data_IF_720979842307
#
_entry.id   IF_720979842307
#
_cell.length_a   1.000
_cell.length_b   1.000
_cell.length_c   1.000
_cell.angle_alpha   90.00
_cell.angle_beta   90.00
_cell.angle_gamma   90.00
#
_symmetry.space_group_name_H-M   'P 1'
#
loop_
_entity.id
_entity.type
_entity.pdbx_description
1 polymer ?
#
# COMPACT_ATOMS: atom_id res chain seq x y z
N UNK A 1 -9.49 -12.79 5.91
CA UNK A 1 -9.26 -13.50 8.37
C UNK A 1 -10.32 -13.04 8.70
N UNK A 2 -10.81 -14.46 9.50
CA UNK A 2 -11.88 -14.02 10.27
C UNK A 2 -11.16 -14.22 11.89
N UNK A 3 -11.77 -14.44 13.04
CA UNK A 3 -11.25 -14.56 14.84
C UNK A 3 -11.32 -15.96 14.76
N UNK A 4 -12.14 -16.47 14.06
CA UNK A 4 -12.51 -17.97 14.03
C UNK A 4 -11.07 -18.98 13.37
N UNK A 5 -10.94 -18.10 12.51
CA UNK A 5 -9.55 -18.49 11.32
C UNK A 5 -8.49 -18.50 12.17
N UNK A 6 -8.36 -17.18 12.87
CA UNK A 6 -6.69 -16.88 13.85
C UNK A 6 -6.58 -18.22 15.16
N UNK A 7 -8.22 -18.82 15.83
CA UNK A 7 -8.30 -19.10 17.01
C UNK A 7 -8.13 -20.46 16.30
N UNK A 8 -8.51 -21.11 15.17
CA UNK A 8 -8.16 -22.53 14.52
C UNK A 8 -6.61 -22.59 14.24
N UNK A 9 -5.78 -21.35 14.26
CA UNK A 9 -4.44 -21.43 13.99
C UNK A 9 -3.49 -21.17 15.03
N UNK A 10 -4.50 -21.17 16.46
CA UNK A 10 -3.64 -21.83 17.57
C UNK A 10 -3.15 -20.42 17.92
N UNK A 11 -4.07 -19.33 17.63
CA UNK A 11 -3.38 -18.31 18.51
C UNK A 11 -4.23 -18.12 19.34
N UNK A 12 -4.13 -17.05 20.68
CA UNK A 12 -4.58 -16.52 22.15
C UNK A 12 -5.86 -15.35 21.41
N UNK A 13 -7.29 -15.79 22.12
CA UNK A 13 -8.50 -14.58 21.86
C UNK A 13 -7.99 -13.15 21.55
N UNK A 14 -6.89 -13.22 22.50
CA UNK A 14 -6.39 -12.13 23.14
C UNK A 14 -5.42 -11.11 21.80
N UNK A 15 -4.74 -11.93 21.18
CA UNK A 15 -3.65 -11.63 20.28
C UNK A 15 -4.38 -11.63 18.84
N UNK A 16 -5.21 -12.82 18.90
CA UNK A 16 -5.94 -13.06 17.54
C UNK A 16 -6.88 -11.73 17.15
N UNK A 17 -7.62 -11.24 18.43
CA UNK A 17 -7.97 -9.85 18.40
C UNK A 17 -7.18 -8.35 17.48
N UNK A 18 -6.03 -8.59 18.03
CA UNK A 18 -5.06 -7.59 17.94
C UNK A 18 -4.35 -7.90 16.41
N UNK A 19 -4.01 -9.06 15.95
CA UNK A 19 -4.02 -9.46 14.78
C UNK A 19 -4.91 -8.90 13.90
N UNK A 20 -6.14 -9.47 13.69
CA UNK A 20 -7.53 -9.00 13.28
C UNK A 20 -7.76 -7.51 13.15
N UNK A 21 -7.55 -6.69 14.06
CA UNK A 21 -7.33 -5.31 14.05
C UNK A 21 -6.06 -4.72 12.88
N UNK A 22 -5.17 -4.85 13.04
CA UNK A 22 -4.27 -4.87 12.83
C UNK A 22 -4.21 -5.08 11.19
N UNK A 23 -4.90 -6.02 11.12
CA UNK A 23 -4.84 -6.40 9.28
C UNK A 23 -5.95 -5.98 8.91
N UNK A 24 -7.07 -5.39 9.52
CA UNK A 24 -8.50 -4.70 8.84
C UNK A 24 -8.24 -3.17 9.27
N UNK A 25 -6.99 -3.01 9.41
CA UNK A 25 -6.32 -1.26 9.74
C UNK A 25 -5.25 -1.28 8.52
N UNK A 26 -4.20 -2.27 8.40
CA UNK A 26 -3.43 -2.44 7.22
C UNK A 26 -4.21 -2.11 5.45
N UNK A 27 -5.58 -2.92 6.04
CA UNK A 27 -6.75 -2.67 4.07
C UNK A 27 -7.07 -1.45 3.87
N UNK A 28 -7.73 -1.11 5.01
CA UNK A 28 -8.64 0.19 4.89
C UNK A 28 -8.18 1.50 4.30
N UNK A 29 -7.11 1.62 4.31
CA UNK A 29 -6.43 2.97 3.17
C UNK A 29 -5.88 2.69 2.00
N UNK A 30 -5.88 1.25 2.19
CA UNK A 30 -5.21 0.53 0.38
C UNK A 30 -6.39 -0.57 -0.40
N UNK A 31 -7.40 -0.47 0.41
CA UNK A 31 -8.03 -1.80 -0.46
C UNK A 31 -9.39 -1.51 -0.46
N UNK A 32 -10.13 -1.51 -1.81
CA UNK A 32 -11.46 -0.76 -1.62
C UNK A 32 -12.73 -2.44 -1.63
N UNK A 33 -13.58 -2.43 -0.86
CA UNK A 33 -14.65 -3.49 -1.03
C UNK A 33 -15.32 -3.76 -1.93
N UNK A 34 -14.74 -5.22 -2.29
CA UNK A 34 -16.01 -5.85 -3.47
C UNK A 34 -17.06 -5.05 -3.70
N UNK A 35 -17.61 -5.13 -2.73
CA UNK A 35 -19.40 -4.80 -2.90
C UNK A 35 -19.69 -3.08 -3.40
N UNK A 36 -18.37 -2.28 -2.75
CA UNK A 36 -18.52 -1.01 -3.07
C UNK A 36 -17.53 -0.52 -4.50
N UNK A 37 -16.44 -1.84 -5.22
CA UNK A 37 -16.23 -1.69 -5.89
C UNK A 37 -17.12 -1.93 -7.38
N UNK A 38 -17.98 -3.18 -7.00
CA UNK A 38 -18.89 -3.48 -7.74
C UNK A 38 -20.23 -2.30 -8.03
N UNK A 39 -21.07 -1.57 -6.93
CA UNK A 39 -21.62 -0.89 -7.38
C UNK A 39 -21.09 0.46 -7.77
N UNK A 40 -20.02 0.90 -7.40
CA UNK A 40 -19.71 1.89 -8.44
C UNK A 40 -19.28 1.52 -10.14
N UNK A 41 -19.22 0.11 -10.08
CA UNK A 41 -18.91 -0.51 -11.38
C UNK A 41 -20.11 -0.44 -12.36
N UNK A 42 -20.93 -0.53 -11.81
CA UNK A 42 -22.41 -1.38 -12.17
C UNK A 42 -23.08 0.26 -12.49
N UNK A 43 -23.07 0.93 -11.68
CA UNK A 43 -23.48 2.43 -11.68
C UNK A 43 -23.18 3.05 -12.92
N UNK A 44 -20.95 3.10 -12.84
CA UNK A 44 -20.57 3.63 -14.48
C UNK A 44 -21.21 2.24 -15.37
N UNK A 45 -21.90 1.43 -15.66
CA UNK A 45 -22.18 0.78 -16.91
C UNK A 45 -23.36 1.62 -17.03
N UNK A 46 -24.24 1.61 -15.91
CA UNK A 46 -25.71 2.26 -16.18
C UNK A 46 -25.36 3.77 -16.38
N UNK A 47 -24.84 4.30 -16.24
CA UNK A 47 -24.75 5.91 -16.48
C UNK A 47 -24.28 5.73 -17.98
N UNK A 48 -23.15 5.07 -18.65
CA UNK A 48 -22.80 5.05 -19.56
C UNK A 48 -24.03 4.55 -21.25
N UNK A 49 -24.92 3.60 -20.50
CA UNK A 49 -25.93 2.78 -21.16
C UNK A 49 -27.28 4.24 -21.68
N UNK A 50 -27.15 4.82 -19.95
CA UNK A 50 -28.31 6.18 -20.50
C UNK A 50 -27.36 7.31 -21.04
N UNK A 51 -26.10 7.46 -21.47
CA UNK A 51 -25.56 8.31 -22.32
C UNK A 51 -25.73 8.01 -23.87
N UNK A 52 -25.63 6.83 -23.69
CA UNK A 52 -25.61 6.33 -25.42
C UNK A 52 -27.41 6.42 -25.35
N UNK A 53 -28.42 5.86 -24.79
CA UNK A 53 -30.20 6.11 -24.95
C UNK A 53 -30.05 7.66 -25.72
N UNK A 54 -29.41 8.68 -24.58
CA UNK A 54 -29.79 10.04 -24.70
C UNK A 54 -29.24 10.24 -26.11
N UNK A 55 -28.38 9.82 -26.42
CA UNK A 55 -27.68 10.11 -27.69
C UNK A 55 -28.41 9.84 -29.13
N UNK A 56 -29.11 8.54 -29.07
CA UNK A 56 -29.95 7.77 -29.96
C UNK A 56 -31.39 8.80 -30.04
N UNK A 57 -31.52 9.45 -28.58
CA UNK A 57 -32.95 9.96 -28.35
C UNK A 57 -32.97 11.50 -29.17
N UNK A 58 -31.92 12.06 -29.01
CA UNK A 58 -31.33 13.12 -29.61
C UNK A 58 -31.33 13.07 -31.06
N UNK A 59 -30.85 11.86 -31.68
CA UNK A 59 -30.82 11.67 -33.30
C UNK A 59 -32.30 11.33 -33.98
N UNK A 60 -33.32 10.37 -33.20
CA UNK A 60 -34.76 10.48 -33.14
C UNK A 60 -35.28 11.67 -33.35
N UNK A 61 -35.01 12.63 -32.27
CA UNK A 61 -35.96 14.27 -32.60
C UNK A 61 -35.07 14.96 -33.45
N UNK A 62 -33.85 14.50 -33.89
CA UNK A 62 -33.70 15.47 -35.10
C UNK A 62 -34.14 15.16 -35.99
N UNK A 63 -34.58 13.74 -36.34
CA UNK A 63 -35.37 13.41 -37.20
C UNK A 63 -37.09 13.93 -37.36
N UNK A 64 -37.48 13.92 -36.15
CA UNK A 64 -38.81 14.77 -36.23
C UNK A 64 -39.11 16.14 -36.02
N UNK A 65 -37.88 16.73 -35.82
CA UNK A 65 -37.70 18.30 -35.85
C UNK A 65 -37.70 18.33 -37.25
N UNK A 66 -37.54 18.01 -38.33
CA UNK A 66 -37.30 18.29 -39.92
C UNK A 66 -38.25 19.16 -40.30
N UNK A 67 -37.85 20.51 -41.05
CA UNK A 67 -38.67 21.49 -41.01
C UNK A 67 -38.62 22.42 -40.05
N UNK A 68 -37.73 22.69 -39.01
CA UNK A 68 -38.15 23.48 -37.74
C UNK A 68 -36.37 23.87 -37.70
N UNK A 69 -36.13 24.65 -38.41
CA UNK A 69 -34.83 25.13 -38.04
C UNK A 69 -34.17 25.40 -37.11
N UNK A 70 -35.29 25.95 -35.81
CA UNK A 70 -34.30 26.74 -34.61
C UNK A 70 -34.28 25.14 -33.84
N UNK A 71 -35.21 23.94 -33.38
CA UNK A 71 -35.27 22.96 -33.03
C UNK A 71 -34.35 22.31 -33.49
N UNK A 72 -33.91 21.77 -35.19
CA UNK A 72 -33.10 21.23 -35.73
C UNK A 72 -31.48 21.90 -35.36
N UNK A 73 -31.32 23.42 -35.17
CA UNK A 73 -30.06 23.67 -34.94
C UNK A 73 -29.54 23.30 -33.38
N UNK A 74 -30.48 23.49 -32.37
CA UNK A 74 -30.32 23.41 -31.27
C UNK A 74 -30.32 21.98 -30.59
N UNK A 75 -30.76 21.04 -31.60
CA UNK A 75 -30.36 20.00 -31.67
C UNK A 75 -29.01 19.12 -32.16
N UNK A 76 -28.55 19.89 -32.96
CA UNK A 76 -26.99 19.47 -33.91
C UNK A 76 -26.04 19.96 -32.37
N UNK A 77 -26.35 21.42 -32.48
CA UNK A 77 -25.83 22.05 -30.89
C UNK A 77 -25.33 21.08 -29.81
N UNK A 78 -26.70 20.44 -29.44
CA UNK A 78 -26.30 19.22 -27.82
C UNK A 78 -25.72 18.17 -28.80
N UNK A 79 -25.79 17.77 -29.96
CA UNK A 79 -25.06 16.77 -30.35
C UNK A 79 -23.75 16.90 -30.39
N UNK A 80 -22.92 17.89 -30.77
CA UNK A 80 -21.85 18.42 -30.72
C UNK A 80 -21.47 18.38 -29.56
N UNK A 81 -22.07 19.13 -28.42
CA UNK A 81 -21.31 19.58 -26.90
C UNK A 81 -21.45 18.23 -26.13
N UNK A 82 -22.35 17.09 -26.53
CA UNK A 82 -22.51 15.89 -25.50
C UNK A 82 -21.35 15.44 -26.72
N UNK A 83 -20.74 14.78 -27.83
CA UNK A 83 -19.40 14.86 -28.37
C UNK A 83 -18.06 15.38 -28.21
N UNK A 84 -17.87 16.54 -27.52
CA UNK A 84 -17.08 17.32 -27.38
C UNK A 84 -16.57 16.50 -25.97
N UNK A 85 -18.26 16.76 -25.26
CA UNK A 85 -17.83 16.33 -23.30
C UNK A 85 -17.24 14.94 -23.09
N UNK A 86 -17.96 14.13 -23.85
CA UNK A 86 -17.30 12.56 -24.09
C UNK A 86 -15.55 12.86 -24.06
N UNK A 87 -15.52 13.26 -25.60
CA UNK A 87 -14.10 13.17 -25.56
C UNK A 87 -13.00 14.15 -24.34
N UNK A 88 -13.34 15.36 -23.96
CA UNK A 88 -12.95 15.87 -22.98
C UNK A 88 -13.04 14.78 -21.95
N UNK A 89 -14.07 13.88 -21.37
CA UNK A 89 -13.79 13.26 -20.11
C UNK A 89 -12.92 12.18 -20.51
N UNK A 90 -12.72 11.28 -21.09
CA UNK A 90 -12.26 10.27 -21.78
C UNK A 90 -10.43 10.89 -21.96
N UNK A 91 -10.05 11.86 -22.34
CA UNK A 91 -9.08 12.15 -21.87
C UNK A 91 -8.53 12.97 -20.98
N UNK A 92 -9.30 13.11 -20.12
CA UNK A 92 -9.56 13.66 -18.46
C UNK A 92 -8.62 12.24 -17.52
N UNK A 93 -9.69 11.13 -17.98
CA UNK A 93 -9.68 9.97 -17.39
C UNK A 93 -8.49 9.28 -17.84
N UNK A 94 -8.09 9.59 -18.97
CA UNK A 94 -6.67 8.92 -19.37
C UNK A 94 -5.37 9.47 -18.73
N UNK A 95 -5.42 10.93 -18.75
CA UNK A 95 -4.56 11.95 -17.77
C UNK A 95 -4.59 11.22 -16.44
N UNK A 96 -5.64 11.40 -15.93
CA UNK A 96 -5.70 10.98 -14.42
C UNK A 96 -5.23 9.25 -14.01
N UNK A 97 -5.40 8.55 -14.97
CA UNK A 97 -4.92 7.18 -15.02
C UNK A 97 -3.15 7.09 -15.21
N UNK A 98 -2.89 7.77 -15.98
CA UNK A 98 -1.42 8.09 -16.36
C UNK A 98 -0.70 8.82 -15.48
N UNK A 99 -1.44 10.10 -14.85
CA UNK A 99 -0.60 10.28 -13.68
C UNK A 99 -0.83 9.75 -12.18
N UNK A 100 -1.83 9.20 -11.72
CA UNK A 100 -1.49 8.36 -10.70
C UNK A 100 -1.08 6.98 -10.62
N UNK A 101 -0.90 6.38 -12.29
CA UNK A 101 0.32 5.12 -12.08
C UNK A 101 1.55 5.32 -12.08
N UNK A 102 1.62 6.91 -12.33
CA UNK A 102 3.16 7.53 -12.07
C UNK A 102 3.37 7.83 -10.59
N UNK A 103 2.64 8.51 -10.13
CA UNK A 103 2.80 8.72 -8.55
C UNK A 103 2.94 7.50 -8.03
N UNK A 104 2.29 6.17 -8.35
CA UNK A 104 2.24 4.81 -7.55
C UNK A 104 3.34 4.42 -8.08
N UNK A 105 4.03 4.22 -8.94
CA UNK A 105 5.35 3.83 -9.41
C UNK A 105 6.54 4.41 -8.60
N UNK A 106 6.01 6.11 -8.74
CA UNK A 106 7.49 6.71 -7.81
C UNK A 106 7.27 6.21 -6.39
N UNK A 107 6.09 6.26 -5.80
CA UNK A 107 6.01 5.75 -4.45
C UNK A 107 6.66 4.54 -4.28
N UNK A 108 6.56 3.26 -5.03
CA UNK A 108 7.28 2.18 -4.96
C UNK A 108 8.38 1.88 -5.32
N UNK A 109 9.16 2.98 -5.92
CA UNK A 109 10.87 3.71 -6.54
C UNK A 109 10.80 4.15 -4.86
N UNK A 110 10.39 4.37 -4.27
CA UNK A 110 11.01 5.29 -2.83
C UNK A 110 11.38 6.25 -2.96
N UNK A 111 10.55 7.40 -4.24
CA UNK A 111 11.06 8.90 -4.21
C UNK A 111 10.45 10.03 -3.26
N UNK A 112 11.55 10.53 -2.93
CA UNK A 112 11.33 10.99 -1.55
C UNK A 112 10.21 12.64 -1.36
N UNK A 113 10.45 13.10 -2.65
CA UNK A 113 9.51 13.91 -3.58
C UNK A 113 9.10 13.35 -4.84
N UNK A 114 7.88 12.98 -4.53
CA UNK A 114 7.28 11.79 -5.79
C UNK A 114 7.53 13.77 -6.97
N UNK A 115 7.02 15.07 -6.29
CA UNK A 115 6.62 16.24 -7.49
C UNK A 115 7.88 16.75 -7.81
N UNK A 116 8.96 16.23 -7.16
CA UNK A 116 10.25 16.67 -7.81
C UNK A 116 10.46 15.61 -8.79
N UNK A 117 10.60 14.69 -8.41
CA UNK A 117 11.13 13.45 -9.05
C UNK A 117 10.54 13.46 -10.57
N UNK A 118 9.21 13.44 -10.35
CA UNK A 118 8.39 13.58 -11.46
C UNK A 118 8.76 14.51 -12.17
N UNK A 119 8.98 15.98 -11.84
CA UNK A 119 9.73 17.01 -13.19
C UNK A 119 10.99 16.64 -13.50
N UNK A 120 11.36 15.90 -13.31
CA UNK A 120 12.82 15.40 -14.05
C UNK A 120 12.69 14.60 -15.04
N UNK A 121 11.61 13.69 -15.19
CA UNK A 121 11.27 12.83 -16.04
C UNK A 121 10.12 13.37 -17.04
N UNK A 122 10.42 12.43 -18.52
CA UNK A 122 9.85 13.14 -19.80
C UNK A 122 8.69 12.23 -19.54
N UNK A 123 7.78 13.05 -19.26
CA UNK A 123 6.67 12.24 -19.14
C UNK A 123 5.72 12.15 -20.58
N UNK A 124 6.24 12.56 -21.31
CA UNK A 124 6.04 13.29 -22.81
C UNK A 124 5.67 11.63 -23.56
N UNK A 125 7.36 10.89 -23.70
CA UNK A 125 7.87 9.33 -23.57
C UNK A 125 7.31 8.28 -22.92
N UNK A 126 6.37 8.74 -22.09
CA UNK A 126 6.04 7.72 -21.02
C UNK A 126 4.34 7.29 -21.77
N UNK A 127 4.69 6.28 -21.91
CA UNK A 127 2.97 5.83 -22.98
C UNK A 127 2.44 4.78 -21.52
N UNK A 128 1.13 4.89 -21.74
CA UNK A 128 -0.02 4.08 -21.20
C UNK A 128 -0.34 2.82 -21.57
N UNK A 129 -0.19 1.62 -21.67
CA UNK A 129 -0.51 0.59 -21.95
C UNK A 129 -1.11 -0.40 -21.33
N UNK A 130 -2.80 -0.63 -20.95
CA UNK A 130 -3.44 -0.87 -19.73
C UNK A 130 -3.18 -0.40 -18.77
N UNK A 131 -2.83 -0.88 -17.87
CA UNK A 131 -2.16 -0.51 -16.06
C UNK A 131 -0.43 -0.52 -16.25
N UNK A 132 0.05 -0.35 -17.64
CA UNK A 132 1.70 -0.24 -17.46
C UNK A 132 2.42 0.82 -17.89
N UNK A 133 3.18 0.96 -17.70
CA UNK A 133 4.00 2.36 -17.79
C UNK A 133 5.14 1.80 -18.95
N UNK A 134 5.08 2.39 -19.96
CA UNK A 134 6.31 2.09 -20.81
C UNK A 134 7.23 2.92 -21.45
N UNK A 135 8.17 3.39 -20.68
CA UNK A 135 9.47 4.16 -20.94
C UNK A 135 9.93 4.87 -19.59
N UNK A 136 9.07 4.78 -18.57
CA UNK A 136 9.27 5.20 -17.51
C UNK A 136 10.34 4.25 -16.39
N UNK A 137 10.68 3.15 -16.46
CA UNK A 137 11.30 2.82 -16.27
C UNK A 137 12.86 2.53 -16.48
N UNK A 138 13.27 2.62 -17.52
CA UNK A 138 14.40 3.31 -18.14
C UNK A 138 14.75 4.60 -18.20
N UNK A 139 14.13 5.65 -17.61
CA UNK A 139 14.00 6.70 -16.94
C UNK A 139 14.43 6.65 -15.59
N UNK A 140 13.83 6.09 -14.84
CA UNK A 140 13.65 5.63 -13.29
C UNK A 140 15.08 5.23 -12.74
N UNK A 141 15.67 4.43 -13.87
CA UNK A 141 16.93 3.32 -13.72
C UNK A 141 18.09 4.55 -13.76
N UNK A 142 17.93 5.30 -14.96
CA UNK A 142 19.05 6.52 -15.07
C UNK A 142 19.06 7.59 -14.07
N UNK A 143 17.81 8.10 -13.60
CA UNK A 143 17.58 8.89 -12.43
C UNK A 143 18.19 8.50 -11.67
N UNK A 144 18.25 7.19 -10.77
CA UNK A 144 19.03 6.77 -9.57
C UNK A 144 20.14 6.34 -10.08
N UNK A 145 20.89 6.41 -10.67
CA UNK A 145 21.89 6.20 -10.89
C UNK A 145 22.84 7.71 -10.74
N UNK A 146 22.21 8.91 -11.49
CA UNK A 146 22.87 9.80 -11.31
C UNK A 146 22.29 10.76 -10.44
N UNK A 147 21.60 10.74 -9.63
CA UNK A 147 20.11 11.35 -8.43
C UNK A 147 19.97 10.29 -7.34
N UNK A 148 20.86 9.20 -7.29
CA UNK A 148 20.46 8.52 -6.11
C UNK A 148 19.94 9.07 -4.71
N UNK A 149 20.21 10.13 -4.12
CA UNK A 149 19.59 11.08 -3.10
C UNK A 149 18.32 11.32 -3.27
N UNK A 150 17.48 11.43 -4.22
CA UNK A 150 16.36 11.74 -4.83
C UNK A 150 15.51 10.20 -4.28
N UNK A 151 16.49 9.34 -3.89
CA UNK A 151 15.14 8.09 -4.03
C UNK A 151 15.72 7.53 -2.24
N UNK A 152 14.84 7.20 -1.61
CA UNK A 152 15.06 6.45 -0.20
C UNK A 152 15.92 4.70 -0.74
N UNK A 153 16.64 4.73 0.31
CA UNK A 153 17.16 3.41 0.32
C UNK A 153 15.97 2.06 0.65
N UNK A 154 16.32 0.82 0.65
CA UNK A 154 15.22 0.03 0.91
C UNK A 154 15.94 -0.43 2.33
N UNK A 155 16.37 -0.09 3.13
CA UNK A 155 16.98 -0.21 4.61
C UNK A 155 15.26 0.57 5.21
N UNK A 156 14.51 -0.51 5.53
CA UNK A 156 14.10 -0.10 6.89
C UNK A 156 15.13 -0.31 7.99
N UNK A 157 15.64 0.96 7.96
CA UNK A 157 16.55 1.60 8.98
C UNK A 157 15.05 2.31 9.73
N UNK A 158 14.60 1.65 10.89
CA UNK A 158 13.56 1.97 11.80
C UNK A 158 14.79 2.76 12.90
N UNK A 159 14.27 4.00 13.53
CA UNK A 159 14.91 4.78 13.76
C UNK A 159 16.06 3.90 14.70
N UNK A 160 17.20 3.86 15.06
CA UNK A 160 18.57 3.24 14.69
C UNK A 160 18.08 2.05 15.96
N UNK A 161 17.70 1.24 15.46
CA UNK A 161 17.94 -0.50 16.18
C UNK A 161 18.83 -0.06 17.38
N UNK A 162 17.77 -0.20 18.66
CA UNK A 162 17.69 -0.50 19.69
C UNK A 162 18.52 -2.01 19.43
N UNK A 163 20.07 -1.83 19.74
CA UNK A 163 20.66 -3.22 19.52
C UNK A 163 20.27 -3.65 20.62
N UNK A 164 18.90 -4.78 20.60
CA UNK A 164 18.61 -5.83 21.42
C UNK A 164 20.18 -5.95 21.79
N UNK A 165 20.44 -6.09 23.38
CA UNK A 165 21.66 -6.81 23.38
C UNK A 165 21.55 -8.10 23.20
N UNK A 166 22.47 -8.59 22.40
CA UNK A 166 22.85 -9.87 21.94
C UNK A 166 23.83 -10.52 22.54
N UNK A 167 22.79 -11.11 23.75
CA UNK A 167 23.04 -11.90 25.11
C UNK A 167 22.31 -11.92 26.05
N UNK A 168 21.06 -12.40 26.69
CA UNK A 168 19.84 -12.13 27.65
C UNK A 168 20.84 -12.66 28.87
N UNK A 169 21.96 -12.75 29.11
CA UNK A 169 22.78 -13.42 30.14
C UNK A 169 24.20 -12.80 30.51
N UNK A 170 24.54 -11.75 31.15
CA UNK A 170 25.50 -11.34 31.54
C UNK A 170 26.42 -12.26 31.89
N UNK A 171 27.77 -12.17 31.43
CA UNK A 171 29.23 -13.26 31.87
C UNK A 171 28.84 -13.74 32.78
N UNK A 172 28.63 -13.38 34.09
CA UNK A 172 28.52 -13.76 34.96
C UNK A 172 27.47 -15.08 35.54
N UNK A 173 26.61 -15.20 34.78
CA UNK A 173 25.28 -16.40 34.44
C UNK A 173 25.84 -17.04 33.26
N UNK A 174 26.91 -17.06 32.46
CA UNK A 174 26.92 -17.88 31.55
C UNK A 174 27.42 -19.70 32.04
N UNK A 175 27.91 -19.54 33.11
CA UNK A 175 27.96 -20.86 33.43
C UNK A 175 27.62 -20.69 34.91
N UNK A 176 26.44 -21.23 35.13
CA UNK A 176 25.52 -20.63 36.22
C UNK A 176 25.52 -22.34 37.21
N UNK A 177 26.29 -22.13 38.35
CA UNK A 177 26.54 -23.54 38.96
C UNK A 177 25.30 -23.92 39.51
N UNK A 178 24.07 -23.70 39.83
CA UNK A 178 23.01 -23.65 39.85
C UNK A 178 22.16 -24.31 38.64
N UNK A 179 22.37 -23.91 37.44
CA UNK A 179 21.52 -24.67 36.21
C UNK A 179 22.02 -26.03 36.37
N UNK A 180 21.15 -26.76 35.00
CA UNK A 180 21.29 -28.38 34.96
C UNK A 180 22.58 -28.63 34.14
N UNK A 181 22.64 -27.61 33.12
CA UNK A 181 23.64 -27.89 31.99
C UNK A 181 25.09 -27.39 32.68
N UNK A 182 25.07 -27.20 33.86
CA UNK A 182 26.49 -26.44 34.71
C UNK A 182 26.70 -26.79 36.20
N UNK A 183 25.79 -27.48 36.08
CA UNK A 183 25.76 -28.11 38.05
C UNK A 183 27.04 -28.38 38.62
N UNK A 184 27.32 -27.60 39.53
CA UNK A 184 28.78 -27.82 40.50
C UNK A 184 28.58 -27.98 41.83
N UNK A 185 28.66 -28.96 42.94
CA UNK A 185 28.47 -28.40 44.31
C UNK A 185 29.44 -27.57 44.86
N UNK A 186 30.50 -27.95 44.21
CA UNK A 186 31.85 -27.33 45.24
C UNK A 186 31.75 -25.98 44.79
N UNK A 187 30.93 -25.08 43.75
CA UNK A 187 31.11 -23.75 43.34
C UNK A 187 29.77 -23.51 44.03
N UNK A 188 28.53 -23.99 44.26
CA UNK A 188 27.21 -23.66 45.04
C UNK A 188 27.92 -22.98 46.66
N UNK A 189 28.32 -24.51 46.99
CA UNK A 189 29.06 -24.00 48.18
C UNK A 189 29.70 -22.97 48.55
N UNK A 190 30.68 -22.95 47.49
CA UNK A 190 31.62 -21.39 47.55
C UNK A 190 30.38 -20.43 47.38
N UNK A 191 30.19 -20.29 46.62
CA UNK A 191 29.19 -18.86 46.33
C UNK A 191 28.36 -18.63 47.57
N UNK A 192 27.28 -19.99 47.79
CA UNK A 192 26.75 -19.63 49.64
C UNK A 192 27.63 -18.99 50.86
N UNK A 193 28.60 -19.34 50.41
CA UNK A 193 29.68 -18.84 51.36
C UNK A 193 30.27 -17.56 51.63
N UNK A 194 30.75 -16.88 50.27
CA UNK A 194 31.01 -16.12 50.18
C UNK A 194 30.27 -15.16 49.81
N UNK A 195 29.03 -15.17 48.75
CA UNK A 195 28.16 -14.07 48.39
C UNK A 195 26.82 -14.66 47.99
N UNK A 196 26.11 -15.23 49.59
CA UNK A 196 24.48 -15.68 49.82
C UNK A 196 23.47 -14.57 48.60
N UNK A 197 23.76 -13.41 48.69
CA UNK A 197 23.16 -12.63 47.43
C UNK A 197 22.99 -13.27 46.04
N UNK A 198 24.15 -13.19 45.76
CA UNK A 198 24.69 -13.93 44.43
C UNK A 198 23.69 -15.33 44.15
N UNK A 199 24.10 -15.88 45.66
CA UNK A 199 23.59 -17.40 44.92
C UNK A 199 21.76 -17.28 44.86
N UNK A 200 21.48 -16.60 45.13
CA UNK A 200 19.65 -16.66 45.58
C UNK A 200 19.47 -15.49 44.07
N UNK A 201 20.08 -14.73 43.02
CA UNK A 201 19.92 -14.73 41.70
C UNK A 201 20.40 -15.56 41.00
N UNK A 202 21.42 -16.30 41.17
CA UNK A 202 21.85 -17.70 40.09
C UNK A 202 20.58 -18.49 40.52
N UNK A 203 19.99 -18.96 41.08
CA UNK A 203 19.21 -19.98 41.91
C UNK A 203 18.23 -19.59 40.88
N UNK A 204 17.42 -18.17 41.12
CA UNK A 204 16.75 -17.75 40.47
C UNK A 204 16.74 -17.93 38.85
N UNK A 205 18.23 -17.66 38.44
CA UNK A 205 18.03 -17.86 36.86
C UNK A 205 18.18 -19.03 36.29
N UNK A 206 18.07 -19.90 36.91
CA UNK A 206 18.60 -21.59 36.88
C UNK A 206 17.40 -22.19 36.81
N UNK A 207 15.59 -21.61 36.82
CA UNK A 207 14.97 -22.14 37.09
C UNK A 207 13.97 -22.73 35.25
#
# INVERSE_FOLDING_TARGET
MTLEQLLEMGLDEETAKKVLKAYQDSLKDKFIPIERFNEVNEEKKELKTQIEDRDKQLKELKVKAAGNEELTTKITELETLNSQTKEEYETKIIALRKETSIELKLKDEKAKNIRAVKALLDLERVSLDGDNLIGLDEQLKTLKEKESYLFGEDSLRGRGDPKLPTDPMDPKYKNNPFSKEHFNLTEQGKILREDPELATKLKAAAK
#
